data_IF_625335001986
#
_entry.id   IF_625335001986
#
_cell.length_a   1.000
_cell.length_b   1.000
_cell.length_c   1.000
_cell.angle_alpha   90.00
_cell.angle_beta   90.00
_cell.angle_gamma   90.00
#
_symmetry.space_group_name_H-M   'P 1'
#
loop_
_entity.id
_entity.type
_entity.pdbx_description
1 polymer ?
#
# COMPACT_ATOMS: atom_id res chain seq x y z
N UNK A 1 -11.35 6.52 13.74
CA UNK A 1 -11.73 7.17 13.15
C UNK A 1 -13.46 8.10 12.78
N UNK A 2 -13.13 9.37 13.15
CA UNK A 2 -14.54 10.20 12.73
C UNK A 2 -14.79 10.07 11.09
N UNK A 3 -15.67 9.59 10.40
CA UNK A 3 -16.41 9.60 8.87
C UNK A 3 -17.57 10.36 8.96
N UNK A 4 -17.66 11.13 7.70
CA UNK A 4 -19.11 11.52 7.87
C UNK A 4 -20.25 10.41 7.89
N UNK A 5 -21.16 10.91 8.92
CA UNK A 5 -22.63 10.13 9.12
C UNK A 5 -23.30 9.01 7.75
N UNK A 6 -22.82 10.00 6.76
CA UNK A 6 -23.84 9.26 4.91
C UNK A 6 -22.52 8.76 4.59
N UNK A 7 -21.47 7.58 5.31
CA UNK A 7 -20.38 7.19 4.71
C UNK A 7 -20.86 5.78 4.98
N UNK A 8 -21.78 5.74 6.55
CA UNK A 8 -22.04 5.11 7.05
C UNK A 8 -23.65 4.34 7.10
N UNK A 9 -24.61 5.21 6.23
CA UNK A 9 -25.95 5.05 6.02
C UNK A 9 -25.82 3.39 5.67
N UNK A 10 -27.07 3.43 6.01
CA UNK A 10 -27.64 1.73 5.81
C UNK A 10 -26.61 0.55 6.25
N UNK A 11 -25.41 0.93 7.00
CA UNK A 11 -24.74 -0.30 7.57
C UNK A 11 -25.32 -0.62 9.11
N UNK A 12 -24.85 -1.72 9.36
CA UNK A 12 -24.58 -1.99 10.62
C UNK A 12 -23.44 -1.03 11.31
N UNK A 13 -23.39 -0.59 12.90
CA UNK A 13 -22.77 -0.07 13.32
C UNK A 13 -21.61 -1.10 13.72
N UNK A 14 -21.42 -2.58 13.87
CA UNK A 14 -20.66 -3.37 13.49
C UNK A 14 -19.88 -3.89 12.33
N UNK A 15 -20.10 -2.74 11.51
CA UNK A 15 -19.41 -3.86 9.93
C UNK A 15 -17.87 -3.08 10.37
N UNK A 16 -17.75 -1.86 10.76
CA UNK A 16 -16.33 -1.37 10.82
C UNK A 16 -15.26 -1.99 11.75
N UNK A 17 -16.15 -2.45 12.88
CA UNK A 17 -15.85 -3.27 14.10
C UNK A 17 -14.97 -4.77 13.26
N UNK A 18 -16.08 -5.59 12.60
CA UNK A 18 -15.71 -6.42 11.63
C UNK A 18 -14.29 -5.96 11.07
N UNK A 19 -14.32 -5.25 10.23
CA UNK A 19 -13.49 -5.31 9.43
C UNK A 19 -12.03 -4.57 10.35
N UNK A 20 -12.03 -3.76 10.79
CA UNK A 20 -10.81 -3.58 12.32
C UNK A 20 -10.52 -4.65 12.69
N UNK A 21 -11.41 -6.02 13.41
CA UNK A 21 -10.48 -7.16 14.09
C UNK A 21 -9.95 -7.83 13.33
N UNK A 22 -10.38 -7.53 11.58
CA UNK A 22 -9.36 -8.03 10.67
C UNK A 22 -7.37 -7.80 10.61
N UNK A 23 -7.61 -6.58 10.69
CA UNK A 23 -6.56 -5.81 10.60
C UNK A 23 -5.35 -6.19 12.25
N UNK A 24 -5.94 -6.64 12.90
CA UNK A 24 -5.23 -7.07 14.29
C UNK A 24 -4.38 -8.20 14.50
N UNK A 25 -4.19 -9.08 13.29
CA UNK A 25 -3.24 -9.95 12.70
C UNK A 25 -1.95 -9.91 13.16
N UNK A 26 -1.13 -10.12 14.14
CA UNK A 26 0.13 -10.39 14.02
C UNK A 26 1.03 -10.34 13.16
N UNK A 27 2.12 -9.46 13.37
CA UNK A 27 3.07 -9.22 12.34
C UNK A 27 2.53 -7.78 11.17
N UNK A 28 1.85 -7.75 11.28
CA UNK A 28 1.72 -6.32 10.76
C UNK A 28 2.17 -5.06 11.03
N UNK A 29 3.01 -4.18 10.31
CA UNK A 29 3.70 -2.69 10.70
C UNK A 29 3.38 -2.11 10.68
N UNK A 30 3.06 -1.67 8.77
CA UNK A 30 2.21 -0.80 7.83
C UNK A 30 0.86 -1.27 7.05
N UNK A 31 0.66 -2.52 6.83
CA UNK A 31 -0.90 -2.77 6.60
C UNK A 31 -1.74 -3.14 7.99
N UNK A 32 -1.66 -1.73 8.62
CA UNK A 32 -2.63 -1.70 10.37
C UNK A 32 -3.78 -1.14 9.79
N UNK A 33 -4.77 -1.03 10.40
CA UNK A 33 -5.60 -0.02 10.73
C UNK A 33 -5.22 1.51 10.67
N UNK A 34 -4.03 1.19 11.35
CA UNK A 34 -3.37 3.29 10.91
C UNK A 34 -3.31 3.45 9.56
N UNK A 35 -3.07 2.34 8.76
CA UNK A 35 -3.01 3.21 7.27
C UNK A 35 -4.30 3.47 6.87
N UNK A 36 -5.12 2.26 6.82
CA UNK A 36 -6.85 2.52 6.68
C UNK A 36 -7.30 3.81 7.17
N UNK A 37 -7.04 4.10 8.24
CA UNK A 37 -7.50 5.57 9.05
C UNK A 37 -6.67 6.42 8.38
N UNK A 38 -5.91 6.29 7.57
CA UNK A 38 -4.68 7.43 6.90
C UNK A 38 -5.19 7.75 5.51
N UNK A 39 -5.42 6.59 4.89
CA UNK A 39 -6.42 6.89 3.85
C UNK A 39 -7.85 7.71 3.74
N UNK A 40 -8.57 6.63 4.75
CA UNK A 40 -9.71 7.67 4.77
C UNK A 40 -9.55 9.14 5.30
N UNK A 41 -9.06 9.58 6.13
CA UNK A 41 -8.60 10.86 6.20
C UNK A 41 -8.18 11.92 5.19
N UNK A 42 -7.43 11.36 4.53
CA UNK A 42 -7.22 12.21 2.77
C UNK A 42 -8.58 11.88 1.93
N UNK A 43 -9.41 10.70 1.72
CA UNK A 43 -10.46 11.06 1.14
C UNK A 43 -11.44 12.05 1.08
N UNK A 44 -11.92 11.88 2.58
CA UNK A 44 -12.27 13.50 3.09
C UNK A 44 -12.52 14.58 2.46
N UNK A 45 -10.67 14.84 1.72
CA UNK A 45 -10.85 16.42 0.96
C UNK A 45 -10.05 15.54 -0.51
N UNK A 46 -10.58 14.39 -0.68
CA UNK A 46 -10.18 14.39 -1.83
C UNK A 46 -11.55 14.07 -3.35
N UNK A 47 -11.28 14.56 -4.09
CA UNK A 47 -12.77 14.32 -5.15
C UNK A 47 -12.74 13.14 -5.42
N UNK A 48 -14.19 12.73 -5.61
CA UNK A 48 -14.59 11.21 -5.20
C UNK A 48 -16.12 11.39 -6.02
N UNK A 49 -16.41 10.89 -6.22
CA UNK A 49 -17.83 10.63 -7.13
C UNK A 49 -19.11 9.75 -6.01
N UNK A 50 -18.39 8.71 -5.53
CA UNK A 50 -19.29 7.84 -4.87
C UNK A 50 -18.11 7.41 -3.63
N UNK A 51 -17.62 8.62 -3.08
CA UNK A 51 -16.84 8.72 -1.50
C UNK A 51 -17.36 7.19 -0.23
N UNK A 52 -18.61 7.17 -0.51
CA UNK A 52 -18.88 6.11 0.72
C UNK A 52 -18.47 4.43 -0.09
N UNK A 53 -18.87 4.54 -1.50
CA UNK A 53 -18.30 3.27 -1.86
C UNK A 53 -16.52 3.15 -1.87
N UNK A 54 -16.01 4.26 -1.92
CA UNK A 54 -14.43 4.52 -2.20
C UNK A 54 -14.18 4.62 -0.71
N UNK A 55 -14.68 4.75 0.09
CA UNK A 55 -14.36 4.46 1.87
C UNK A 55 -14.41 2.89 2.41
N UNK A 56 -15.75 2.40 1.80
CA UNK A 56 -15.90 0.39 2.29
C UNK A 56 -15.12 0.23 1.12
N UNK A 57 -14.55 0.33 0.40
CA UNK A 57 -13.22 0.03 0.00
C UNK A 57 -11.86 0.13 0.27
N UNK A 58 -11.63 0.98 1.08
CA UNK A 58 -10.47 1.32 1.54
C UNK A 58 -10.41 0.51 3.17
N UNK A 59 -12.35 0.50 3.81
CA UNK A 59 -11.62 0.06 4.80
C UNK A 59 -11.91 -1.75 4.70
N UNK A 60 -11.75 -2.22 3.68
CA UNK A 60 -11.68 -3.56 3.40
C UNK A 60 -10.55 -3.84 3.04
N UNK A 61 -9.36 -3.06 2.10
CA UNK A 61 -8.33 -3.20 0.82
C UNK A 61 -7.57 -4.52 1.41
N UNK A 62 -6.97 -3.97 2.44
CA UNK A 62 -5.53 -4.89 3.17
C UNK A 62 -6.67 -5.74 4.65
N UNK A 63 -7.86 -5.83 4.34
CA UNK A 63 -8.03 -6.99 5.58
C UNK A 63 -7.61 -7.83 5.73
N UNK A 64 -7.56 -8.91 5.15
CA UNK A 64 -6.54 -9.67 4.71
C UNK A 64 -5.22 -9.57 4.12
N UNK A 65 -4.26 -9.72 4.89
CA UNK A 65 -2.60 -9.52 4.22
C UNK A 65 -1.47 -10.64 5.26
N UNK A 66 -0.69 -11.08 4.45
CA UNK A 66 0.31 -11.88 4.46
C UNK A 66 1.43 -11.47 3.42
N UNK A 67 2.47 -10.79 4.66
CA UNK A 67 3.52 -10.76 3.37
C UNK A 67 3.77 -11.70 2.76
N UNK A 68 3.88 -11.67 1.34
CA UNK A 68 4.47 -12.39 0.02
C UNK A 68 3.52 -12.93 -0.76
N UNK A 69 2.45 -13.15 0.14
CA UNK A 69 1.10 -14.08 -0.63
C UNK A 69 0.19 -13.30 -1.47
N UNK A 70 0.02 -14.01 -2.74
CA UNK A 70 -0.43 -13.24 -3.95
C UNK A 70 -1.46 -13.08 -4.33
N UNK A 71 -2.62 -13.19 -3.27
CA UNK A 71 -3.92 -13.89 -3.07
C UNK A 71 -4.71 -12.65 -1.91
N UNK A 72 -3.90 -11.78 -1.41
CA UNK A 72 -4.49 -10.89 -0.23
C UNK A 72 -5.87 -9.92 -0.87
N UNK A 73 -5.68 -9.46 -1.43
CA UNK A 73 -6.82 -8.70 -2.37
C UNK A 73 -7.66 -9.72 -2.73
N UNK A 74 -7.98 -10.27 -3.21
CA UNK A 74 -9.09 -11.84 -3.41
C UNK A 74 -9.69 -11.81 -2.10
N UNK A 75 -8.58 -12.31 -1.31
CA UNK A 75 -9.32 -12.61 -0.10
C UNK A 75 -10.02 -11.43 0.65
N UNK A 76 -9.41 -10.33 1.22
CA UNK A 76 -9.74 -9.19 1.32
C UNK A 76 -11.27 -8.34 0.61
N UNK A 77 -11.44 -8.81 -0.68
CA UNK A 77 -12.49 -8.80 -1.51
C UNK A 77 -13.79 -9.59 -1.00
N UNK A 78 -13.65 -11.00 -1.15
CA UNK A 78 -14.57 -12.08 -0.45
C UNK A 78 -14.75 -11.60 0.93
N UNK A 79 -13.77 -11.05 1.86
CA UNK A 79 -14.54 -10.61 3.35
C UNK A 79 -15.42 -9.32 3.48
N UNK A 80 -15.11 -8.36 2.03
CA UNK A 80 -15.70 -7.34 2.03
C UNK A 80 -17.52 -7.80 1.57
N UNK A 81 -17.21 -8.33 0.98
CA UNK A 81 -18.71 -8.97 0.13
C UNK A 81 -19.46 -9.50 0.84
N UNK A 82 -18.73 -10.69 1.41
CA UNK A 82 -19.60 -11.33 2.92
C UNK A 82 -19.74 -10.37 3.90
N UNK A 83 -19.23 -9.20 4.26
CA UNK A 83 -19.60 -8.76 5.63
C UNK A 83 -20.48 -7.59 5.08
N UNK A 84 -20.52 -6.93 3.85
CA UNK A 84 -21.36 -5.73 3.55
C UNK A 84 -22.47 -5.93 3.52
N UNK A 85 -22.89 -7.45 2.15
CA UNK A 85 -24.08 -7.78 2.39
C UNK A 85 -24.60 -8.55 3.40
N UNK A 86 -24.24 -8.92 4.10
CA UNK A 86 -25.17 -9.10 5.78
C UNK A 86 -25.14 -8.35 6.25
N UNK A 87 -24.33 -6.78 6.81
CA UNK A 87 -24.39 -5.68 7.56
C UNK A 87 -24.79 -4.50 7.03
N UNK A 88 -25.00 -4.25 5.23
CA UNK A 88 -25.60 -3.21 5.09
C UNK A 88 -26.31 -3.48 3.77
N UNK A 89 -27.25 -2.53 3.61
CA UNK A 89 -27.89 -1.95 2.28
C UNK A 89 -26.91 -1.51 1.58
N UNK A 90 -26.91 -2.41 0.69
CA UNK A 90 -25.89 -1.99 -0.10
C UNK A 90 -26.85 -3.04 -1.88
N UNK A 91 -26.98 -2.47 -2.70
CA UNK A 91 -26.87 -2.47 -4.31
C UNK A 91 -25.67 -4.24 -4.57
N UNK A 92 -25.67 -4.73 -5.29
CA UNK A 92 -24.81 -5.84 -6.03
C UNK A 92 -24.09 -5.20 -7.21
N UNK A 93 -24.45 -3.82 -7.13
CA UNK A 93 -23.56 -2.86 -8.12
C UNK A 93 -22.50 -2.20 -7.45
N UNK A 94 -23.23 -1.90 -6.25
CA UNK A 94 -21.66 -1.53 -5.13
C UNK A 94 -21.00 -2.19 -4.81
N UNK A 95 -21.46 -3.18 -4.38
CA UNK A 95 -20.67 -4.99 -3.97
C UNK A 95 -19.59 -5.08 -5.15
N UNK A 96 -19.55 -4.94 -6.53
CA UNK A 96 -18.79 -5.41 -7.52
C UNK A 96 -17.73 -4.21 -7.61
N UNK A 97 -18.57 -2.65 -7.60
CA UNK A 97 -17.63 -1.89 -7.75
C UNK A 97 -16.40 -1.90 -6.52
N UNK A 98 -17.16 -2.11 -5.24
CA UNK A 98 -15.86 -2.62 -3.91
C UNK A 98 -14.96 -3.21 -4.52
N UNK A 99 -15.52 -4.37 -4.52
CA UNK A 99 -14.44 -5.91 -5.25
C UNK A 99 -13.53 -5.25 -5.93
N UNK A 100 -14.36 -4.90 -7.07
CA UNK A 100 -12.97 -4.18 -8.27
C UNK A 100 -12.27 -3.36 -7.72
N UNK A 101 -12.42 -2.38 -7.07
CA UNK A 101 -11.26 -1.32 -6.31
C UNK A 101 -10.73 -2.11 -5.25
N UNK A 102 -10.78 -3.09 -4.68
CA UNK A 102 -9.82 -3.89 -3.62
C UNK A 102 -9.31 -4.71 -4.83
N UNK A 103 -9.85 -5.24 -5.70
CA UNK A 103 -8.89 -6.01 -6.94
C UNK A 103 -7.14 -5.63 -7.47
N UNK A 104 -8.06 -4.02 -7.81
CA UNK A 104 -7.28 -3.03 -8.28
C UNK A 104 -5.89 -2.28 -7.79
N UNK A 105 -5.63 -3.05 -6.22
CA UNK A 105 -4.49 -2.52 -5.24
C UNK A 105 -3.30 -3.41 -5.48
N UNK A 106 -3.75 -4.79 -5.72
CA UNK A 106 -2.65 -5.73 -6.06
C UNK A 106 -1.92 -5.27 -7.10
N UNK A 107 -2.47 -4.58 -8.05
CA UNK A 107 -1.06 -4.00 -9.31
C UNK A 107 -1.55 -2.70 -9.49
N UNK A 108 -1.35 -1.44 -9.15
CA UNK A 108 -1.71 -0.31 -9.41
C UNK A 108 -1.24 0.15 -10.76
N UNK A 109 -0.43 -0.25 -11.16
CA UNK A 109 -0.05 0.48 -12.76
C UNK A 109 0.17 -0.70 -14.06
N UNK A 110 -0.35 -2.15 -13.31
CA UNK A 110 -0.53 -2.99 -14.66
C UNK A 110 -1.58 -3.46 -15.14
N UNK A 111 -3.05 -2.17 -14.81
CA UNK A 111 -3.89 -2.87 -14.85
C UNK A 111 -4.24 -2.93 -16.22
N UNK A 112 -4.46 -3.71 -17.16
CA UNK A 112 -5.16 -3.40 -18.62
C UNK A 112 -6.11 -3.34 -18.42
N UNK A 113 -6.88 -2.46 -18.53
CA UNK A 113 -8.19 -1.90 -19.06
C UNK A 113 -8.48 -0.23 -18.36
N UNK A 114 -9.91 0.29 -18.65
CA UNK A 114 -10.22 1.84 -18.31
C UNK A 114 -10.48 1.56 -16.92
N UNK A 115 -10.04 2.50 -15.85
CA UNK A 115 -9.96 2.04 -14.64
C UNK A 115 -11.44 3.32 -14.88
N UNK A 116 -12.22 3.40 -14.00
CA UNK A 116 -13.56 3.85 -13.07
C UNK A 116 -12.70 5.30 -12.60
N UNK A 117 -13.14 6.49 -12.28
CA UNK A 117 -12.69 7.78 -11.73
C UNK A 117 -12.63 7.47 -10.13
N UNK A 118 -13.08 6.54 -9.73
CA UNK A 118 -13.51 6.03 -8.22
C UNK A 118 -12.26 4.94 -7.89
N UNK A 119 -11.83 4.41 -8.92
CA UNK A 119 -11.00 3.12 -9.19
C UNK A 119 -9.67 3.90 -9.43
N UNK A 120 -9.11 5.03 -9.85
CA UNK A 120 -7.90 5.71 -9.77
C UNK A 120 -7.96 6.19 -8.19
N UNK A 121 -8.95 6.91 -7.75
CA UNK A 121 -9.24 7.78 -6.70
C UNK A 121 -8.81 6.96 -5.49
N UNK A 122 -8.87 5.44 -5.26
CA UNK A 122 -8.87 4.55 -4.50
C UNK A 122 -7.17 4.04 -4.23
N UNK A 123 -6.71 3.58 -5.67
CA UNK A 123 -5.44 3.58 -6.06
C UNK A 123 -4.04 4.84 -5.38
N UNK A 124 -4.88 6.49 -5.65
CA UNK A 124 -3.81 7.37 -4.79
C UNK A 124 -4.07 7.21 -3.33
N UNK A 125 -5.03 7.07 -3.69
CA UNK A 125 -5.27 7.34 -1.65
C UNK A 125 -4.28 6.22 -1.08
N UNK A 126 -4.34 5.20 -1.53
CA UNK A 126 -3.40 3.92 -0.65
C UNK A 126 -1.94 4.34 -0.96
N UNK A 127 -1.37 4.44 -2.51
CA UNK A 127 -0.43 5.41 -2.31
C UNK A 127 0.21 6.11 -1.87
N UNK A 128 -0.79 7.07 -0.90
CA UNK A 128 -0.53 8.64 -0.72
C UNK A 128 0.27 9.20 -0.10
N UNK A 129 0.84 7.71 1.47
CA UNK A 129 2.22 7.87 1.70
C UNK A 129 3.63 8.28 1.41
N UNK A 130 3.63 7.63 -0.50
CA UNK A 130 4.87 8.00 -0.80
C UNK A 130 4.98 9.54 -0.90
N UNK A 131 4.00 10.22 -0.83
CA UNK A 131 4.17 11.62 -1.21
C UNK A 131 3.90 12.29 -0.01
N UNK A 132 4.32 11.78 1.14
CA UNK A 132 4.17 12.50 2.58
C UNK A 132 5.28 12.76 2.87
N UNK A 133 5.31 13.77 4.02
CA UNK A 133 6.55 14.04 4.60
C UNK A 133 7.92 13.08 4.41
N UNK A 134 8.91 13.59 4.67
CA UNK A 134 10.36 12.60 4.88
C UNK A 134 10.09 12.20 5.59
N UNK A 135 9.53 12.44 6.99
CA UNK A 135 9.78 11.97 8.32
C UNK A 135 8.22 10.61 8.46
N UNK A 136 7.25 10.73 7.03
CA UNK A 136 5.96 9.86 7.20
C UNK A 136 6.79 8.82 6.41
N UNK A 137 7.10 8.87 5.06
CA UNK A 137 7.94 7.95 4.26
C UNK A 137 8.97 7.14 5.20
N UNK A 138 9.49 7.61 5.57
CA UNK A 138 10.94 6.75 6.39
C UNK A 138 10.07 5.78 7.84
N UNK A 139 9.22 6.47 8.02
CA UNK A 139 8.15 5.45 8.70
C UNK A 139 7.59 4.55 8.05
N UNK A 140 7.06 4.93 7.07
CA UNK A 140 6.39 3.95 6.07
C UNK A 140 7.72 2.53 5.40
N UNK A 141 8.63 3.40 4.95
CA UNK A 141 9.65 2.58 4.52
C UNK A 141 10.39 1.18 5.47
N UNK A 142 10.43 1.86 6.74
CA UNK A 142 11.21 0.98 7.97
C UNK A 142 9.73 -0.26 8.24
N UNK A 143 8.63 0.37 8.48
CA UNK A 143 7.13 -0.79 8.53
C UNK A 143 7.12 -1.35 7.54
N UNK A 144 7.51 -0.76 6.23
CA UNK A 144 7.03 -2.16 5.40
C UNK A 144 8.71 -3.34 5.44
N UNK A 145 10.17 -2.55 5.80
CA UNK A 145 10.56 -3.66 5.99
C UNK A 145 10.13 -4.36 6.90
N UNK A 146 10.07 -4.22 8.12
CA UNK A 146 9.83 -5.05 9.18
C UNK A 146 8.61 -5.82 9.02
N UNK A 147 7.77 -5.75 8.24
CA UNK A 147 6.43 -6.55 8.00
C UNK A 147 7.10 -7.40 6.90
N UNK A 148 8.01 -7.43 6.13
CA UNK A 148 8.95 -8.34 5.48
C UNK A 148 9.54 -9.56 5.51
N UNK A 149 10.88 -8.53 6.59
CA UNK A 149 11.76 -8.92 6.98
C UNK A 149 11.59 -9.58 8.71
N UNK A 150 12.02 -11.19 9.10
CA UNK A 150 12.01 -11.93 8.22
C UNK A 150 10.90 -12.40 7.37
N UNK A 151 9.89 -12.17 7.69
CA UNK A 151 8.71 -12.90 7.78
C UNK A 151 8.49 -13.93 6.31
N UNK A 152 8.73 -12.55 5.35
CA UNK A 152 8.39 -13.25 4.17
C UNK A 152 9.45 -13.30 3.06
N UNK A 153 10.96 -12.61 3.32
CA UNK A 153 11.77 -12.11 2.51
C UNK A 153 13.67 -12.33 3.88
N UNK A 154 14.79 -12.29 2.80
CA UNK A 154 15.69 -12.21 3.38
C UNK A 154 16.17 -10.84 3.44
N UNK A 155 16.91 -9.91 4.20
CA UNK A 155 16.81 -8.50 3.79
C UNK A 155 17.99 -8.43 2.56
N UNK A 156 18.32 -9.62 2.23
CA UNK A 156 19.42 -9.45 0.62
C UNK A 156 17.55 -9.59 -0.43
N UNK A 157 16.95 -10.44 -0.57
CA UNK A 157 15.77 -10.11 -1.13
C UNK A 157 14.56 -8.76 -0.75
N UNK A 158 14.85 -8.42 -0.08
CA UNK A 158 13.71 -7.29 0.44
C UNK A 158 14.30 -6.51 -0.41
N UNK A 159 15.70 -6.38 -0.08
CA UNK A 159 16.20 -5.18 -0.79
C UNK A 159 16.38 -4.94 -2.40
N UNK A 160 16.39 -6.29 -3.01
CA UNK A 160 16.26 -6.37 -3.94
C UNK A 160 15.09 -6.21 -4.78
N UNK A 161 13.85 -6.89 -4.25
CA UNK A 161 12.78 -7.16 -4.63
C UNK A 161 12.03 -5.11 -4.40
N UNK A 162 12.40 -4.74 -2.92
CA UNK A 162 12.27 -3.03 -2.64
C UNK A 162 12.65 -2.30 -4.11
N UNK A 163 14.00 -2.21 -4.12
CA UNK A 163 14.99 -1.21 -5.34
C UNK A 163 14.08 -1.65 -6.15
N UNK A 164 13.46 -2.58 -7.23
CA UNK A 164 13.33 -2.77 -8.50
C UNK A 164 11.74 -2.62 -8.27
N UNK A 165 10.94 -2.19 -7.37
CA UNK A 165 9.44 -1.64 -7.35
C UNK A 165 9.92 -0.22 -7.57
N UNK A 166 10.59 -0.08 -6.44
CA UNK A 166 10.81 1.80 -6.79
C UNK A 166 11.43 2.07 -7.63
N UNK A 167 12.11 1.40 -8.47
CA UNK A 167 12.51 1.91 -9.86
C UNK A 167 11.37 2.35 -10.88
N UNK A 168 10.23 0.54 -10.43
CA UNK A 168 9.14 0.66 -11.27
C UNK A 168 8.29 1.77 -11.70
N UNK A 169 8.23 2.11 -10.18
CA UNK A 169 7.88 3.32 -9.71
C UNK A 169 8.32 5.21 -10.28
N UNK A 170 9.56 5.42 -10.53
CA UNK A 170 10.04 6.65 -10.99
C UNK A 170 9.85 6.19 -12.29
N UNK A 171 10.02 5.07 -13.07
CA UNK A 171 10.01 4.93 -14.42
C UNK A 171 8.39 5.42 -15.33
N UNK A 172 7.45 5.80 -14.42
CA UNK A 172 6.23 5.87 -14.73
C UNK A 172 6.25 7.56 -14.89
N UNK A 173 5.11 7.72 -15.92
CA UNK A 173 5.30 9.14 -16.55
C UNK A 173 4.62 9.76 -14.97
N UNK A 174 3.90 9.28 -14.67
CA UNK A 174 3.18 9.65 -13.28
C UNK A 174 2.99 9.07 -12.03
N UNK A 175 3.24 8.99 -10.73
CA UNK A 175 2.81 8.11 -9.65
C UNK A 175 1.65 8.11 -9.48
N UNK A 176 1.02 8.97 -9.36
CA UNK A 176 -0.55 8.76 -9.28
C UNK A 176 -1.40 9.14 -9.98
N UNK A 177 -2.26 8.60 -10.51
CA UNK A 177 -3.10 8.19 -11.45
C UNK A 177 -4.63 9.46 -11.78
N UNK A 178 -4.49 10.02 -10.40
CA UNK A 178 -5.65 11.49 -10.71
C UNK A 178 -5.09 12.73 -11.14
N UNK A 179 -5.35 13.52 -11.46
CA UNK A 179 -5.08 14.88 -11.89
C UNK A 179 -4.82 15.87 -9.93
N UNK A 180 -5.40 14.95 -9.21
CA UNK A 180 -5.64 15.93 -8.20
C UNK A 180 -4.42 14.68 -7.11
N UNK A 181 -4.53 13.82 -7.17
CA UNK A 181 -3.37 12.99 -6.98
C UNK A 181 -2.20 13.00 -7.36
N UNK A 182 -1.69 13.31 -8.42
CA UNK A 182 -0.36 13.82 -9.51
C UNK A 182 -0.19 15.63 -8.47
N UNK A 183 -1.07 16.19 -8.43
CA UNK A 183 -1.02 18.04 -7.66
C UNK A 183 -0.78 17.76 -6.38
N UNK A 184 -1.06 16.71 -5.68
CA UNK A 184 -0.70 16.82 -4.47
C UNK A 184 0.93 15.86 -3.49
N UNK A 185 0.68 15.15 -4.38
CA UNK A 185 2.20 13.71 -3.92
C UNK A 185 3.06 13.55 -5.12
N UNK A 186 3.05 14.06 -6.57
CA UNK A 186 4.05 13.45 -7.25
C UNK A 186 5.24 13.49 -6.85
N UNK A 187 5.40 14.76 -6.72
CA UNK A 187 6.66 15.38 -6.76
C UNK A 187 7.56 14.89 -5.68
N UNK A 188 6.70 15.16 -4.15
CA UNK A 188 7.24 14.44 -3.03
C UNK A 188 7.60 13.07 -2.95
N UNK A 189 6.51 12.00 -3.59
CA UNK A 189 6.99 10.78 -3.79
C UNK A 189 8.12 10.28 -4.71
N UNK A 190 7.93 11.38 -5.74
CA UNK A 190 9.43 11.18 -6.39
C UNK A 190 11.25 11.38 -6.21
N UNK A 191 10.58 12.08 -5.08
CA UNK A 191 12.17 12.69 -4.09
C UNK A 191 11.86 11.53 -3.16
N UNK A 192 11.11 11.49 -2.64
CA UNK A 192 11.04 10.12 -1.53
C UNK A 192 11.59 8.81 -2.34
N UNK A 193 10.96 8.30 -3.40
CA UNK A 193 11.46 7.05 -3.41
C UNK A 193 12.88 7.08 -4.15
N UNK A 194 13.45 8.58 -4.88
CA UNK A 194 14.96 8.44 -5.33
C UNK A 194 15.93 8.07 -3.87
N UNK A 195 15.32 8.47 -2.78
CA UNK A 195 16.07 8.68 -1.67
C UNK A 195 16.52 7.47 -1.26
N UNK A 196 15.40 6.85 -1.27
CA UNK A 196 14.90 4.97 -0.65
C UNK A 196 15.85 4.55 -1.61
N UNK A 197 16.05 4.53 -2.96
CA UNK A 197 17.01 4.10 -3.88
C UNK A 197 18.40 3.98 -3.59
N UNK A 198 18.44 5.21 -3.40
CA UNK A 198 20.07 6.02 -2.92
C UNK A 198 20.75 5.06 -1.73
N UNK A 199 19.71 4.82 -0.14
CA UNK A 199 20.00 4.30 0.73
C UNK A 199 20.38 2.70 0.65
N UNK A 200 19.13 2.36 -0.31
CA UNK A 200 18.93 1.20 -0.03
C UNK A 200 20.51 0.54 -1.17
N UNK A 201 20.57 1.09 -2.51
CA UNK A 201 21.88 0.72 -3.12
C UNK A 201 23.58 1.25 -2.20
N UNK A 202 23.40 2.37 -0.99
CA UNK A 202 24.71 2.82 -0.58
C UNK A 202 25.16 1.52 0.37
N UNK A 203 24.34 1.05 1.11
CA UNK A 203 24.61 -0.04 2.07
C UNK A 203 24.95 -1.46 1.21
N UNK A 204 24.46 -1.68 -0.08
CA UNK A 204 25.15 -2.54 -0.89
C UNK A 204 26.18 -2.58 -1.49
N UNK A 205 26.77 -1.46 -1.82
CA UNK A 205 28.20 -0.78 -2.68
C UNK A 205 29.17 -0.99 -1.29
N UNK A 206 28.91 -0.63 0.18
CA UNK A 206 29.59 -0.86 0.90
C UNK A 206 30.28 -2.19 1.73
N UNK A 207 28.64 -2.90 1.31
CA UNK A 207 29.51 -4.36 1.57
C UNK A 207 29.70 -5.69 0.92
N UNK A 208 29.31 -4.90 -0.63
CA UNK A 208 30.39 -5.67 -1.76
C UNK A 208 31.76 -5.39 -1.43
N UNK A 209 32.29 -3.62 -1.48
CA UNK A 209 33.46 -2.93 -1.24
C UNK A 209 34.31 -4.02 -0.06
N UNK A 210 33.66 -4.37 1.02
CA UNK A 210 34.10 -4.83 2.77
C UNK A 210 34.25 -6.71 2.18
N UNK A 211 33.28 -6.97 1.25
CA UNK A 211 33.75 -8.60 1.22
C UNK A 211 35.11 -8.29 0.07
N UNK A 212 34.71 -7.56 -0.94
CA UNK A 212 36.24 -7.62 -1.81
C UNK A 212 37.39 -7.27 -1.31
N UNK A 213 37.33 -6.23 -0.11
CA UNK A 213 38.79 -6.22 0.65
C UNK A 213 39.19 -7.61 1.10
N UNK A 214 38.14 -7.67 1.95
CA UNK A 214 38.59 -9.10 3.19
C UNK A 214 38.64 -10.26 2.11
N UNK A 215 37.90 -10.68 0.63
CA UNK A 215 38.85 -11.48 0.16
C UNK A 215 40.29 -11.20 -0.67
N UNK A 216 40.98 -10.18 -0.62
CA UNK A 216 41.95 -9.66 -1.61
C UNK A 216 42.83 -9.81 -0.65
N UNK A 217 42.84 -9.19 1.03
CA UNK A 217 43.61 -9.47 2.30
C UNK A 217 43.31 -11.39 2.73
N UNK A 218 42.88 -11.92 2.39
CA UNK A 218 42.78 -13.79 2.14
C UNK A 218 43.99 -13.88 1.08
N UNK A 219 43.72 -13.62 0.25
CA UNK A 219 44.28 -14.31 -1.24
C UNK A 219 45.74 -13.63 -1.04
N UNK A 220 46.26 -12.40 -0.10
CA UNK A 220 47.63 -11.91 -0.24
C UNK A 220 48.05 -12.77 1.59
N UNK A 221 47.35 -13.42 1.90
CA UNK A 221 47.92 -13.88 3.04
C UNK A 221 48.27 -15.57 3.01
N UNK A 222 48.26 -15.90 1.95
CA UNK A 222 48.93 -17.26 1.41
C UNK A 222 50.40 -17.55 0.65
N UNK A 223 50.82 -16.38 0.68
CA UNK A 223 52.14 -16.43 -0.06
C UNK A 223 53.25 -15.89 0.68
#
# INVERSE_FOLDING_TARGET
MNVPSEWMDGCNARTIDRAKAAYETAGRHYHTWDHVVACVERLKTFPSAQPRIVFLALVFHDAIYVPGRTDNEQASATLARDTLSAMCDITATELDAIERMILATRDHHALSGTLSADEAVILDLDLSVLGGSRDEYVRYAKAIHDEYVPAAATEAQFRIGRTEFLRRMLALPNVFLTAEGRRRWDDPARANIAWEITELTARQGFLERWISAIRRAMAGAVL
#
